data_IF_461580900517
#
_entry.id   IF_461580900517
#
_cell.length_a   1.000
_cell.length_b   1.000
_cell.length_c   1.000
_cell.angle_alpha   90.00
_cell.angle_beta   90.00
_cell.angle_gamma   90.00
#
_symmetry.space_group_name_H-M   'P 1'
#
loop_
_entity.id
_entity.type
_entity.pdbx_description
1 polymer ?
#
# COMPACT_ATOMS: atom_id res chain seq x y z
N UNK A 1 -4.57 -10.53 -9.61
CA UNK A 1 -4.25 -12.29 -9.55
C UNK A 1 -3.59 -12.70 -10.35
N UNK A 2 -2.94 -13.60 -10.09
CA UNK A 2 -1.84 -14.02 -11.19
C UNK A 2 -1.99 -15.23 -11.76
N UNK A 3 -3.83 -15.92 -11.79
CA UNK A 3 -4.25 -17.04 -12.54
C UNK A 3 -5.38 -16.41 -13.69
N UNK A 4 -5.21 -17.40 -14.74
CA UNK A 4 -6.53 -17.24 -15.07
C UNK A 4 -7.47 -16.98 -14.55
N UNK A 5 -8.74 -15.92 -14.71
CA UNK A 5 -10.03 -15.90 -14.32
C UNK A 5 -10.52 -15.30 -15.35
N UNK A 6 -11.87 -16.39 -16.13
CA UNK A 6 -12.48 -16.18 -17.09
C UNK A 6 -11.71 -16.31 -18.58
N UNK A 7 -11.70 -15.59 -19.39
CA UNK A 7 -11.09 -15.34 -20.36
C UNK A 7 -9.68 -14.56 -20.14
N UNK A 8 -9.17 -13.90 -19.19
CA UNK A 8 -8.18 -13.38 -18.72
C UNK A 8 -7.20 -13.89 -18.16
N UNK A 9 -5.99 -13.82 -18.85
CA UNK A 9 -4.80 -14.78 -18.47
C UNK A 9 -4.09 -14.53 -17.12
N UNK A 10 -4.24 -12.79 -16.65
CA UNK A 10 -3.93 -12.59 -15.66
C UNK A 10 -5.00 -11.15 -15.11
N UNK A 11 -5.59 -10.77 -14.43
CA UNK A 11 -6.46 -10.31 -14.29
C UNK A 11 -6.24 -9.14 -12.87
N UNK A 12 -6.25 -8.17 -12.77
CA UNK A 12 -6.48 -6.70 -12.17
C UNK A 12 -8.07 -6.26 -11.71
N UNK A 13 -8.33 -6.78 -10.78
CA UNK A 13 -9.59 -5.66 -10.15
C UNK A 13 -9.60 -4.58 -9.54
N UNK A 14 -10.36 -3.35 -10.38
CA UNK A 14 -10.43 -2.19 -9.75
C UNK A 14 -11.87 -1.88 -9.09
N UNK A 15 -11.89 -1.75 -7.58
CA UNK A 15 -13.08 -0.93 -7.26
C UNK A 15 -12.75 0.17 -6.78
N UNK A 16 -14.00 0.46 -7.30
CA UNK A 16 -14.09 2.57 -6.93
C UNK A 16 -15.37 2.43 -6.70
N UNK A 17 -15.96 3.76 -6.21
CA UNK A 17 -17.39 3.83 -5.34
C UNK A 17 -18.43 3.72 -6.50
N UNK A 18 -19.67 2.75 -7.24
CA UNK A 18 -20.08 2.67 -7.66
C UNK A 18 -19.64 1.80 -9.24
N UNK A 19 -18.56 1.39 -8.75
CA UNK A 19 -17.62 0.35 -10.53
C UNK A 19 -16.82 -0.36 -10.03
N UNK A 20 -16.41 -1.42 -10.79
CA UNK A 20 -15.55 -2.99 -10.42
C UNK A 20 -15.31 -3.10 -12.04
N UNK A 21 -13.89 -3.06 -12.28
CA UNK A 21 -13.45 -3.36 -13.70
C UNK A 21 -12.52 -4.39 -12.95
N UNK A 22 -12.83 -5.70 -14.30
CA UNK A 22 -11.71 -6.29 -14.33
C UNK A 22 -10.82 -6.03 -15.83
N UNK A 23 -9.84 -5.89 -15.17
CA UNK A 23 -8.70 -5.46 -16.53
C UNK A 23 -7.52 -6.56 -16.38
N UNK A 24 -6.80 -6.76 -17.71
CA UNK A 24 -5.99 -7.95 -18.24
C UNK A 24 -5.98 -8.04 -19.61
N UNK A 25 -4.95 -9.40 -19.74
CA UNK A 25 -4.52 -9.92 -20.68
C UNK A 25 -5.55 -10.87 -21.50
N UNK A 26 -6.17 -11.01 -22.33
CA UNK A 26 -7.16 -12.03 -22.90
C UNK A 26 -6.23 -12.63 -24.37
N UNK A 27 -6.65 -13.51 -24.98
CA UNK A 27 -6.51 -14.12 -26.11
C UNK A 27 -6.19 -13.45 -27.30
N UNK A 28 -7.09 -12.17 -27.37
CA UNK A 28 -7.07 -11.30 -28.40
C UNK A 28 -6.26 -9.65 -27.90
N UNK A 29 -6.27 -9.74 -27.00
CA UNK A 29 -5.04 -8.29 -26.18
C UNK A 29 -5.18 -7.91 -25.16
N UNK A 30 -5.10 -7.02 -24.80
CA UNK A 30 -5.76 -5.96 -23.56
C UNK A 30 -7.06 -5.83 -23.84
N UNK A 31 -7.73 -6.37 -22.51
CA UNK A 31 -9.46 -5.60 -22.28
C UNK A 31 -9.35 -4.99 -20.85
N UNK A 32 -10.68 -4.74 -20.57
CA UNK A 32 -11.16 -4.05 -20.06
C UNK A 32 -12.73 -3.86 -19.62
N UNK A 33 -12.99 -4.70 -18.63
CA UNK A 33 -14.39 -5.24 -18.55
C UNK A 33 -15.08 -4.53 -17.45
N UNK A 34 -16.65 -3.88 -17.45
CA UNK A 34 -17.00 -3.33 -16.16
C UNK A 34 -17.80 -5.22 -15.72
N UNK A 35 -17.52 -5.11 -14.45
CA UNK A 35 -18.28 -6.38 -13.69
C UNK A 35 -18.92 -5.56 -12.50
N UNK A 36 -20.05 -7.07 -12.26
CA UNK A 36 -20.46 -6.58 -11.27
C UNK A 36 -19.61 -6.95 -9.35
N UNK A 37 -20.10 -6.49 -8.07
CA UNK A 37 -19.04 -6.45 -7.19
C UNK A 37 -19.27 -7.93 -6.61
N UNK A 38 -19.96 -8.44 -7.05
CA UNK A 38 -20.64 -9.55 -6.50
C UNK A 38 -20.05 -11.23 -6.96
N UNK A 39 -19.53 -10.62 -8.41
CA UNK A 39 -18.54 -11.74 -9.04
C UNK A 39 -17.69 -11.60 -8.43
N UNK A 40 -17.09 -10.68 -8.02
CA UNK A 40 -15.53 -10.43 -7.01
C UNK A 40 -15.56 -10.57 -5.52
N UNK A 41 -16.23 -10.03 -4.90
CA UNK A 41 -16.11 -10.25 -3.35
C UNK A 41 -15.76 -11.67 -2.91
N UNK A 42 -16.06 -12.64 -3.49
CA UNK A 42 -15.48 -13.63 -2.69
C UNK A 42 -14.35 -14.17 -2.91
N UNK A 43 -13.63 -13.34 -4.24
CA UNK A 43 -12.13 -13.59 -4.87
C UNK A 43 -11.44 -12.59 -3.80
N UNK A 44 -11.91 -11.10 -3.46
CA UNK A 44 -11.19 -10.08 -3.23
C UNK A 44 -11.34 -10.15 -1.43
N UNK A 45 -12.61 -11.10 -1.05
CA UNK A 45 -12.37 -11.25 0.63
C UNK A 45 -11.66 -11.53 1.30
N UNK A 46 -10.35 -12.53 0.99
CA UNK A 46 -9.43 -12.76 1.78
C UNK A 46 -8.52 -11.52 1.61
N UNK A 47 -8.26 -10.72 0.48
CA UNK A 47 -7.58 -9.59 0.11
C UNK A 47 -7.88 -8.09 1.31
N UNK A 48 -9.21 -8.09 1.29
CA UNK A 48 -9.94 -7.34 2.64
C UNK A 48 -9.67 -7.49 3.94
N UNK A 49 -9.43 -8.96 4.00
CA UNK A 49 -9.05 -9.57 5.65
C UNK A 49 -8.02 -8.69 5.67
N UNK A 50 -7.14 -8.93 4.74
CA UNK A 50 -5.63 -8.89 5.08
C UNK A 50 -4.59 -7.40 4.89
N UNK A 51 -6.01 -5.83 4.73
CA UNK A 51 -6.05 -4.76 5.12
C UNK A 51 -6.97 -5.00 5.86
N UNK A 52 -7.53 -5.72 6.26
CA UNK A 52 -8.34 -5.36 8.03
C UNK A 52 -6.94 -5.63 9.17
N UNK A 53 -6.19 -6.64 8.53
CA UNK A 53 -5.17 -6.99 9.24
C UNK A 53 -4.28 -5.89 9.60
N UNK A 54 -3.59 -5.32 8.09
CA UNK A 54 -2.33 -4.24 8.14
C UNK A 54 -2.75 -3.23 8.73
N UNK A 55 -4.73 -2.76 8.41
CA UNK A 55 -4.86 -1.43 9.11
C UNK A 55 -4.96 -1.37 11.08
N UNK A 56 -5.19 -2.70 11.60
CA UNK A 56 -5.07 -3.11 12.92
C UNK A 56 -3.58 -3.16 13.14
N UNK A 57 -2.53 -3.20 12.46
CA UNK A 57 -1.17 -3.17 13.40
C UNK A 57 -0.60 -1.70 12.70
N UNK A 58 -0.81 -1.09 11.72
CA UNK A 58 -0.67 0.32 11.98
C UNK A 58 -1.64 1.43 12.74
N UNK A 59 -2.97 0.65 13.09
CA UNK A 59 -3.58 1.33 14.12
C UNK A 59 -2.88 1.39 15.64
N UNK A 60 -2.05 0.39 15.68
CA UNK A 60 -1.42 -0.41 16.94
C UNK A 60 0.01 0.65 17.23
N UNK A 61 0.41 0.93 16.29
CA UNK A 61 1.68 1.89 15.86
C UNK A 61 1.54 3.07 16.16
N UNK A 62 0.59 3.35 15.69
CA UNK A 62 0.07 4.87 15.51
C UNK A 62 -0.72 5.57 16.78
N UNK A 63 -1.26 4.64 17.56
CA UNK A 63 -2.24 4.59 18.42
C UNK A 63 -3.32 5.15 17.72
N UNK A 64 -4.09 4.61 16.83
CA UNK A 64 -5.50 4.68 16.53
C UNK A 64 -5.82 3.32 16.14
N UNK A 65 -6.97 3.91 16.59
CA UNK A 65 -8.63 2.75 16.35
C UNK A 65 -8.46 2.47 15.22
N UNK A 66 -8.40 1.11 14.48
CA UNK A 66 -9.01 0.19 13.40
C UNK A 66 -10.07 -0.04 13.56
N UNK A 67 -11.09 0.17 12.55
CA UNK A 67 -12.53 -0.17 12.95
C UNK A 67 -12.63 -0.78 11.39
N UNK A 68 -12.97 -2.04 10.97
CA UNK A 68 -13.40 -2.14 9.41
C UNK A 68 -14.76 -2.09 9.51
N UNK A 69 -15.12 -1.07 7.89
CA UNK A 69 -16.73 -0.89 7.67
C UNK A 69 -17.48 -2.83 7.70
N UNK A 70 -18.24 -1.86 7.86
CA UNK A 70 -19.53 -3.54 8.25
C UNK A 70 -20.59 -3.58 6.75
N UNK A 71 -20.52 -4.42 6.09
CA UNK A 71 -22.03 -4.11 4.95
C UNK A 71 -21.01 -4.89 4.04
N UNK A 72 -21.29 -4.02 2.81
CA UNK A 72 -20.58 -3.93 1.57
C UNK A 72 -19.03 -3.56 1.11
N UNK A 73 -18.60 -3.68 0.37
CA UNK A 73 -17.55 -3.87 -0.19
C UNK A 73 -16.75 -2.12 -0.35
N UNK A 74 -18.01 -0.74 -0.59
CA UNK A 74 -17.98 0.11 -0.84
C UNK A 74 -17.81 0.99 0.35
N UNK A 75 -18.93 0.55 1.74
CA UNK A 75 -18.67 1.10 2.94
C UNK A 75 -16.98 0.54 3.51
N UNK A 76 -16.84 -0.84 3.50
CA UNK A 76 -15.49 -0.64 3.83
C UNK A 76 -14.17 -0.53 3.19
N UNK A 77 -14.31 0.05 2.09
CA UNK A 77 -13.20 0.38 1.22
C UNK A 77 -13.26 2.16 2.14
N UNK A 78 -14.39 2.98 2.02
CA UNK A 78 -14.50 4.24 2.62
C UNK A 78 -14.09 4.28 4.04
N UNK A 79 -14.53 3.08 4.78
CA UNK A 79 -13.99 3.34 6.69
C UNK A 79 -12.29 3.05 6.16
N UNK A 80 -11.80 2.11 5.55
CA UNK A 80 -10.61 1.89 5.22
C UNK A 80 -9.66 3.02 4.87
N UNK A 81 -10.14 4.07 3.80
CA UNK A 81 -9.53 5.30 3.61
C UNK A 81 -9.52 6.52 4.94
N UNK A 82 -10.90 6.45 5.03
CA UNK A 82 -10.91 6.81 6.93
C UNK A 82 -10.07 6.94 7.27
N UNK A 83 -9.38 5.21 7.65
CA UNK A 83 -8.10 5.11 9.00
C UNK A 83 -7.05 5.58 8.13
N UNK A 84 -6.38 5.14 7.55
CA UNK A 84 -5.39 5.72 6.49
C UNK A 84 -5.39 7.73 6.64
N UNK A 85 -6.41 8.30 6.09
CA UNK A 85 -6.30 9.89 6.46
C UNK A 85 -6.20 10.02 7.78
N UNK A 86 -6.44 9.51 9.08
CA UNK A 86 -6.28 9.87 10.29
C UNK A 86 -5.23 9.03 10.83
N UNK A 87 -4.58 8.13 10.34
CA UNK A 87 -3.29 7.26 10.60
C UNK A 87 -2.54 8.29 10.03
N UNK A 88 -2.24 8.79 8.80
CA UNK A 88 -1.74 9.52 8.31
C UNK A 88 -1.12 11.48 8.81
N UNK A 89 -2.40 11.72 9.81
CA UNK A 89 -2.04 12.73 10.65
C UNK A 89 -1.55 12.16 12.14
N UNK A 90 -1.42 11.25 12.27
CA UNK A 90 -0.75 10.61 13.70
C UNK A 90 0.50 10.15 13.29
N UNK A 91 0.63 9.84 12.33
CA UNK A 91 2.45 10.03 11.81
C UNK A 91 2.92 11.00 11.34
N UNK A 92 1.90 11.64 10.83
CA UNK A 92 2.47 13.08 10.51
C UNK A 92 3.21 13.81 11.60
N UNK A 93 3.09 13.67 12.89
CA UNK A 93 2.81 14.39 14.27
C UNK A 93 4.60 13.60 14.58
N UNK A 94 4.83 12.37 14.34
CA UNK A 94 5.72 11.12 14.46
C UNK A 94 6.76 12.24 14.06
N UNK A 95 6.46 12.13 12.31
CA UNK A 95 7.61 12.54 11.64
C UNK A 95 8.24 14.28 11.51
N UNK A 96 7.46 15.03 12.07
CA UNK A 96 7.33 16.17 12.32
C UNK A 96 8.41 16.54 13.41
N UNK A 97 8.27 15.08 14.80
CA UNK A 97 9.83 15.47 15.85
C UNK A 97 10.86 14.84 15.19
N UNK A 98 11.24 14.17 14.03
CA UNK A 98 12.63 13.59 13.30
C UNK A 98 13.49 14.77 13.40
N UNK A 99 12.38 15.65 12.58
CA UNK A 99 13.86 16.91 11.66
C UNK A 99 13.91 16.55 10.41
N UNK A 100 14.95 17.62 10.21
CA UNK A 100 15.88 17.54 8.74
C UNK A 100 16.36 16.09 9.01
N UNK A 101 16.09 15.44 7.50
CA UNK A 101 16.99 14.48 7.17
C UNK A 101 16.96 13.91 5.76
N UNK A 102 18.04 13.47 5.41
CA UNK A 102 18.32 13.51 3.77
C UNK A 102 18.14 11.78 3.85
N UNK A 103 18.14 10.85 3.48
CA UNK A 103 18.34 9.81 2.97
C UNK A 103 18.24 8.81 1.60
N UNK A 104 19.16 8.23 0.92
CA UNK A 104 19.06 7.44 -0.08
C UNK A 104 19.60 5.84 0.07
N UNK A 105 18.74 5.44 -0.47
CA UNK A 105 19.03 3.25 0.29
C UNK A 105 18.57 2.64 -1.26
N UNK A 106 19.43 1.67 -0.97
CA UNK A 106 19.24 0.78 -2.26
C UNK A 106 18.57 -0.41 -1.44
N UNK A 107 17.19 -1.11 -1.98
CA UNK A 107 16.81 -2.21 -1.56
C UNK A 107 16.17 -3.42 -2.59
N UNK A 108 16.45 -4.16 -2.27
CA UNK A 108 16.35 -5.20 -3.24
C UNK A 108 14.90 -5.83 -3.49
N UNK A 109 13.84 -5.21 -2.82
CA UNK A 109 12.77 -5.33 -3.62
C UNK A 109 11.83 -4.40 -2.15
N UNK A 110 11.34 -3.38 -3.13
CA UNK A 110 10.27 -2.25 -2.49
C UNK A 110 8.95 -2.54 -2.75
N UNK A 111 8.24 -2.77 -1.23
CA UNK A 111 7.25 -3.31 -1.62
C UNK A 111 5.64 -1.54 -1.54
N UNK A 112 4.72 -1.63 -1.78
CA UNK A 112 3.76 -0.13 -1.45
C UNK A 112 2.08 -0.69 -1.59
N UNK A 113 2.11 -1.15 -0.65
CA UNK A 113 0.46 -1.43 -0.38
C UNK A 113 -0.68 -0.71 -0.21
N UNK A 114 -0.03 0.50 -0.30
CA UNK A 114 -0.80 1.98 -0.45
C UNK A 114 -0.26 3.09 -1.56
N UNK A 115 -0.88 3.47 -2.38
CA UNK A 115 -0.66 4.47 -3.36
C UNK A 115 -1.41 5.48 -3.24
N UNK A 116 -1.47 6.14 -2.81
CA UNK A 116 -2.28 7.40 -2.00
C UNK A 116 -3.32 7.37 -1.19
N UNK A 117 -4.75 7.36 -2.04
CA UNK A 117 -5.57 6.71 -1.03
C UNK A 117 -6.07 5.53 -2.30
N UNK A 118 -5.14 5.16 -2.92
CA UNK A 118 -5.54 3.48 -3.24
C UNK A 118 -5.04 2.40 -2.43
N UNK A 119 -5.77 1.67 -1.88
CA UNK A 119 -5.18 0.25 -1.71
C UNK A 119 -4.73 -0.77 -2.92
N UNK A 120 -3.17 -0.83 -3.21
CA UNK A 120 -3.24 -1.35 -4.34
C UNK A 120 -2.24 -2.98 -3.79
N UNK A 121 -2.93 -4.09 -4.36
CA UNK A 121 -2.14 -5.55 -3.84
C UNK A 121 -0.44 -5.69 -5.37
N UNK A 122 -0.97 -5.07 -6.71
CA UNK A 122 -0.60 -4.89 -7.63
C UNK A 122 1.36 -4.90 -7.51
N UNK A 123 1.49 -3.87 -6.61
CA UNK A 123 3.15 -3.62 -5.97
C UNK A 123 3.63 -4.27 -4.62
N UNK A 124 2.63 -5.45 -4.35
CA UNK A 124 2.95 -6.25 -3.51
C UNK A 124 3.31 -7.59 -4.44
N UNK A 125 2.50 -7.92 -5.22
CA UNK A 125 2.59 -8.95 -5.99
C UNK A 125 3.84 -8.94 -6.74
N UNK A 126 4.38 -7.78 -7.67
CA UNK A 126 5.16 -7.24 -8.20
C UNK A 126 5.74 -5.93 -7.48
N UNK A 127 6.69 -6.16 -6.47
CA UNK A 127 7.65 -5.40 -5.78
C UNK A 127 8.57 -4.62 -6.94
N UNK A 128 9.00 -3.21 -6.71
CA UNK A 128 10.34 -2.88 -7.50
C UNK A 128 11.59 -3.57 -6.75
N UNK A 129 12.09 -4.54 -7.82
CA UNK A 129 13.44 -4.85 -7.72
C UNK A 129 14.70 -4.07 -8.02
N UNK A 130 15.49 -4.35 -6.96
CA UNK A 130 16.96 -3.58 -7.11
C UNK A 130 16.72 -2.01 -7.08
N UNK A 131 15.62 -1.25 -6.28
CA UNK A 131 15.54 0.14 -6.43
C UNK A 131 15.82 0.52 -5.26
N UNK A 132 16.24 2.10 -5.55
CA UNK A 132 16.48 3.27 -4.49
C UNK A 132 15.26 4.14 -3.97
N UNK A 133 15.10 3.85 -2.43
CA UNK A 133 14.23 4.75 -2.08
C UNK A 133 15.05 6.04 -1.44
N UNK A 134 14.40 7.21 -2.20
CA UNK A 134 15.19 8.22 -1.53
C UNK A 134 13.75 9.49 -0.90
N UNK A 135 14.72 9.79 0.30
CA UNK A 135 13.88 10.91 0.83
C UNK A 135 14.32 12.14 1.27
N UNK A 136 13.73 12.91 1.26
CA UNK A 136 14.68 14.56 1.85
C UNK A 136 13.55 15.17 2.33
N UNK A 137 13.59 15.27 3.81
CA UNK A 137 13.02 16.67 4.87
C UNK A 137 13.55 17.45 5.04
N UNK A 138 13.21 18.46 4.37
CA UNK A 138 13.93 19.72 4.87
C UNK A 138 13.02 20.52 6.38
N UNK A 139 12.22 20.29 6.68
CA UNK A 139 10.87 20.80 7.54
C UNK A 139 11.73 20.42 8.67
N UNK A 140 12.01 22.18 9.55
CA UNK A 140 12.57 22.13 11.39
C UNK A 140 11.49 21.96 12.04
N UNK A 141 10.42 21.84 11.58
CA UNK A 141 8.81 22.31 12.32
C UNK A 141 8.15 21.28 11.89
N UNK A 142 7.75 21.40 10.55
CA UNK A 142 6.94 20.61 9.94
C UNK A 142 7.42 19.30 8.89
N UNK A 143 7.43 18.18 8.78
CA UNK A 143 7.98 17.82 7.54
C UNK A 143 7.88 17.60 6.54
N UNK A 144 8.32 18.47 5.53
CA UNK A 144 8.03 18.61 4.09
C UNK A 144 8.92 17.94 2.77
N UNK A 145 8.44 17.42 2.01
CA UNK A 145 8.91 16.37 0.93
C UNK A 145 7.79 15.28 0.63
N UNK A 146 8.76 14.19 -0.16
CA UNK A 146 8.25 13.08 -0.45
C UNK A 146 9.47 12.13 -0.38
N UNK A 147 8.41 10.66 -0.35
CA UNK A 147 9.55 9.16 -0.40
C UNK A 147 9.45 8.70 -1.48
N UNK A 148 10.40 8.65 -2.52
CA UNK A 148 10.36 8.37 -3.45
C UNK A 148 11.20 6.94 -3.56
N UNK A 149 10.40 6.41 -4.74
CA UNK A 149 10.88 4.89 -5.50
C UNK A 149 11.40 4.91 -6.79
N UNK A 150 12.70 4.95 -7.03
CA UNK A 150 13.67 5.21 -7.84
C UNK A 150 14.05 3.69 -9.00
N UNK A 151 13.61 3.72 -9.98
CA UNK A 151 14.03 2.16 -10.60
C UNK A 151 14.88 2.20 -11.79
N UNK A 152 15.85 1.57 -12.54
CA UNK A 152 16.32 2.08 -13.52
C UNK A 152 16.92 3.63 -13.66
N UNK A 153 17.07 4.62 -12.66
CA UNK A 153 17.19 5.82 -12.74
C UNK A 153 16.05 6.65 -12.93
N UNK A 154 15.32 6.47 -12.81
CA UNK A 154 13.82 7.00 -12.85
C UNK A 154 12.95 6.97 -12.07
N UNK A 155 12.20 7.83 -11.39
CA UNK A 155 11.04 7.65 -10.72
C UNK A 155 10.01 7.18 -10.85
N UNK A 156 9.79 5.94 -10.10
CA UNK A 156 8.66 5.12 -10.65
C UNK A 156 7.18 5.19 -9.77
N UNK A 157 7.89 6.04 -8.80
CA UNK A 157 6.37 5.76 -7.63
C UNK A 157 6.93 7.32 -6.68
N UNK A 158 5.88 7.79 -6.09
CA UNK A 158 6.29 8.39 -4.36
C UNK A 158 4.87 9.19 -3.98
N UNK A 159 5.24 8.72 -2.54
CA UNK A 159 4.47 9.24 -1.08
C UNK A 159 4.63 10.28 -0.93
N UNK A 160 3.80 11.32 -0.18
CA UNK A 160 4.32 11.87 1.31
C UNK A 160 4.71 11.80 1.93
N UNK A 161 5.98 12.17 2.29
CA UNK A 161 6.80 11.75 4.14
C UNK A 161 5.35 12.19 5.13
N UNK A 162 4.74 12.60 4.96
CA UNK A 162 3.62 12.34 6.13
C UNK A 162 2.54 11.80 6.01
N UNK A 163 2.71 10.76 4.97
CA UNK A 163 1.11 10.19 4.92
C UNK A 163 1.82 8.68 5.54
N UNK A 164 0.46 7.53 5.70
CA UNK A 164 1.16 6.26 5.53
C UNK A 164 1.96 4.95 4.15
N UNK A 165 1.61 5.56 3.16
CA UNK A 165 2.08 5.48 2.22
C UNK A 165 3.51 5.82 2.34
N UNK A 166 4.45 7.06 2.77
CA UNK A 166 5.57 7.43 2.87
C UNK A 166 6.04 6.73 4.10
N UNK A 167 5.48 6.68 5.21
CA UNK A 167 5.50 6.03 6.35
C UNK A 167 5.92 4.40 6.11
N UNK A 168 5.63 3.73 5.19
CA UNK A 168 5.65 2.48 4.74
C UNK A 168 6.90 2.27 3.90
N UNK A 169 6.94 3.18 2.83
CA UNK A 169 8.39 3.36 2.26
C UNK A 169 9.74 3.75 2.68
N UNK A 170 9.46 4.79 3.96
CA UNK A 170 10.36 4.92 5.10
C UNK A 170 10.80 4.05 5.68
N UNK A 171 9.79 2.77 6.32
CA UNK A 171 10.02 2.14 7.15
C UNK A 171 11.09 0.61 6.59
N UNK A 172 10.85 0.63 5.17
CA UNK A 172 11.67 -0.31 4.41
C UNK A 172 13.10 0.08 4.14
N UNK A 173 13.60 1.83 4.01
CA UNK A 173 14.22 2.24 3.62
C UNK A 173 15.38 2.41 5.23
N UNK A 174 14.56 2.84 5.70
CA UNK A 174 15.60 3.65 7.07
C UNK A 174 14.50 3.51 8.08
N UNK A 175 14.05 2.29 8.99
CA UNK A 175 13.67 1.49 9.94
C UNK A 175 14.45 2.38 11.03
N UNK A 176 15.36 2.58 11.40
CA UNK A 176 16.08 3.57 12.39
C UNK A 176 16.45 4.80 12.79
N UNK A 177 15.40 5.82 11.72
CA UNK A 177 14.76 6.96 11.99
C UNK A 177 13.89 7.16 13.09
N UNK A 178 13.18 6.45 13.50
CA UNK A 178 12.16 6.25 15.03
C UNK A 178 11.80 4.95 15.19
N UNK A 179 11.39 4.34 16.31
CA UNK A 179 10.66 3.37 17.08
C UNK A 179 9.42 2.99 15.88
N UNK A 180 8.62 3.87 15.39
CA UNK A 180 7.48 3.65 14.72
C UNK A 180 7.97 2.68 13.71
N UNK A 181 8.88 3.55 12.77
CA UNK A 181 9.53 3.16 11.66
C UNK A 181 9.95 1.45 11.47
N UNK A 182 10.14 0.85 12.69
CA UNK A 182 10.72 -0.66 12.68
C UNK A 182 9.46 -1.11 13.28
N UNK A 183 8.81 -0.99 13.62
CA UNK A 183 7.65 -1.47 13.86
C UNK A 183 6.31 -1.99 13.16
N UNK A 184 6.67 -0.61 11.72
CA UNK A 184 5.65 -0.49 10.63
C UNK A 184 6.38 -1.14 9.59
N UNK A 185 8.06 -1.09 10.05
CA UNK A 185 8.64 -2.39 8.51
C UNK A 185 8.10 -3.78 9.53
N UNK A 186 8.38 -4.50 10.28
CA UNK A 186 7.51 -5.91 10.95
C UNK A 186 6.11 -5.66 10.32
N UNK A 187 5.09 -4.78 10.39
CA UNK A 187 3.83 -5.50 9.90
C UNK A 187 3.52 -5.19 8.79
N UNK A 188 4.65 -4.74 7.37
CA UNK A 188 4.44 -5.07 6.09
C UNK A 188 5.61 -5.85 5.50
N UNK A 189 6.59 -6.31 6.33
CA UNK A 189 7.44 -7.51 6.05
C UNK A 189 6.30 -8.89 6.24
N UNK A 190 5.68 -8.98 7.09
CA UNK A 190 4.49 -9.67 7.56
C UNK A 190 3.22 -9.55 7.19
N UNK A 191 2.88 -8.75 6.36
CA UNK A 191 1.60 -8.22 5.73
C UNK A 191 2.08 -8.99 4.17
N UNK A 192 3.13 -8.85 3.44
CA UNK A 192 3.82 -9.23 2.38
C UNK A 192 4.12 -10.79 2.45
N UNK A 193 4.57 -11.59 3.99
CA UNK A 193 3.91 -13.07 4.00
C UNK A 193 2.76 -13.29 4.22
N UNK A 194 1.98 -13.13 4.52
CA UNK A 194 0.37 -13.16 4.80
C UNK A 194 -0.17 -13.43 2.97
N UNK A 195 0.52 -12.07 2.27
CA UNK A 195 -0.41 -11.87 0.79
C UNK A 195 0.39 -13.34 0.07
N UNK A 196 1.61 -13.69 0.39
CA UNK A 196 1.99 -15.11 -0.26
C UNK A 196 1.72 -16.12 -0.35
N UNK A 197 1.35 -16.73 0.50
CA UNK A 197 0.04 -17.95 1.77
C UNK A 197 -1.46 -17.34 0.98
N UNK A 198 -1.96 -16.48 0.81
CA UNK A 198 -3.30 -16.17 0.37
C UNK A 198 -3.75 -16.41 -1.29
N UNK A 199 -2.24 -15.49 -2.03
CA UNK A 199 -2.58 -15.18 -3.63
C UNK A 199 -1.45 -16.44 -3.87
N UNK A 200 -1.36 -16.43 -5.73
CA UNK A 200 -1.43 -17.10 -6.37
C UNK A 200 0.10 -16.62 -7.20
N UNK A 201 0.05 -15.65 -7.07
CA UNK A 201 1.23 -14.31 -7.23
C UNK A 201 2.14 -15.07 -6.55
N UNK A 202 3.28 -15.77 -7.23
CA UNK A 202 4.83 -15.96 -6.89
C UNK A 202 5.83 -15.48 -7.58
#
# INVERSE_FOLDING_TARGET
MCDKWREFQEVTFIIRDGETLAVGRTAEGYDERSISVEEVVDIVKPYMELYDWLGSEIGKVLDVEYVPGKGDIYTWLKSHISFIDTASVKWGKVVDRVGPFSLRRYLKKVYMPYSGHALTLTYVAYPYPDAVVAAENKGRVMAIGSVVVEWGGVKVASAGIRTVAGALLLAQAASELTPELKELKKALEEFVARFFTISTCR
#
